data_IF_718893092444
#
_entry.id   IF_718893092444
#
_cell.length_a   1.000
_cell.length_b   1.000
_cell.length_c   1.000
_cell.angle_alpha   90.00
_cell.angle_beta   90.00
_cell.angle_gamma   90.00
#
_symmetry.space_group_name_H-M   'P 1'
#
loop_
_entity.id
_entity.type
_entity.pdbx_description
1 polymer ?
#
# COMPACT_ATOMS: atom_id res chain seq x y z
N UNK A 1 10.35 5.14 14.48
CA UNK A 1 11.18 6.04 13.21
C UNK A 1 10.12 6.45 12.50
N UNK A 2 9.61 5.82 11.54
CA UNK A 2 8.60 6.20 10.31
C UNK A 2 7.47 6.13 10.70
N UNK A 3 6.68 7.46 10.42
CA UNK A 3 5.20 7.42 11.11
C UNK A 3 4.91 6.83 9.86
N UNK A 4 4.77 7.10 8.96
CA UNK A 4 3.83 6.65 7.92
C UNK A 4 4.91 6.62 6.59
N UNK A 5 4.38 5.10 5.41
CA UNK A 5 5.16 5.14 4.20
C UNK A 5 3.97 5.53 2.82
N UNK A 6 4.36 6.51 2.06
CA UNK A 6 3.50 6.24 1.00
C UNK A 6 3.64 6.25 -0.01
N UNK A 7 2.91 5.75 -1.67
CA UNK A 7 3.27 5.59 -2.54
C UNK A 7 2.24 5.80 -3.14
N UNK A 8 2.79 6.69 -4.79
CA UNK A 8 1.85 7.11 -5.51
C UNK A 8 1.36 5.88 -6.51
N UNK A 9 -0.56 6.35 -6.72
CA UNK A 9 -1.33 5.35 -7.81
C UNK A 9 -1.59 5.96 -8.55
N UNK A 10 -1.51 5.10 -10.41
CA UNK A 10 -2.40 6.11 -11.37
C UNK A 10 -3.71 5.62 -11.12
N UNK A 11 -4.21 4.25 -10.84
CA UNK A 11 -5.43 3.84 -10.99
C UNK A 11 -5.47 3.35 -9.42
N UNK A 12 -5.82 4.60 -8.22
CA UNK A 12 -5.98 4.19 -7.18
C UNK A 12 -6.83 2.67 -6.63
N UNK A 13 -7.83 2.46 -7.27
CA UNK A 13 -8.69 1.29 -6.83
C UNK A 13 -8.22 0.33 -7.36
N UNK A 14 -7.66 -0.12 -8.37
CA UNK A 14 -6.49 -1.00 -8.61
C UNK A 14 -6.05 -1.45 -7.66
N UNK A 15 -4.58 -0.20 -7.46
CA UNK A 15 -3.93 -0.73 -6.31
C UNK A 15 -4.92 -0.80 -4.70
N UNK A 16 -5.48 -0.75 -4.54
CA UNK A 16 -6.41 -0.76 -3.17
C UNK A 16 -6.64 -1.93 -3.55
N UNK A 17 -7.19 -2.57 -4.21
CA UNK A 17 -7.49 -4.20 -4.93
C UNK A 17 -5.92 -4.93 -4.52
N UNK A 18 -5.04 -4.46 -4.49
CA UNK A 18 -4.09 -4.91 -4.81
C UNK A 18 -3.69 -5.27 -3.25
N UNK A 19 -3.20 -3.90 -2.43
CA UNK A 19 -3.06 -4.22 -1.50
C UNK A 19 -3.77 -4.44 -0.56
N UNK A 20 -5.19 -4.27 -0.33
CA UNK A 20 -6.21 -5.32 0.43
C UNK A 20 -5.87 -6.54 0.68
N UNK A 21 -5.79 -7.34 -0.80
CA UNK A 21 -5.03 -9.00 -1.04
C UNK A 21 -3.90 -8.86 -0.09
N UNK A 22 -2.79 -8.02 -0.64
CA UNK A 22 -1.13 -8.54 -0.24
C UNK A 22 -1.25 -8.21 1.63
N UNK A 23 -1.37 -7.30 1.53
CA UNK A 23 -1.52 -6.53 3.10
C UNK A 23 -2.65 -7.49 4.00
N UNK A 24 -3.92 -7.93 3.57
CA UNK A 24 -4.76 -8.57 4.28
C UNK A 24 -4.12 -9.76 4.78
N UNK A 25 -2.79 -10.72 3.95
CA UNK A 25 -2.50 -11.67 3.95
C UNK A 25 -1.37 -11.46 5.20
N UNK A 26 -1.36 -10.77 5.30
CA UNK A 26 0.07 -10.28 6.89
C UNK A 26 -0.95 -9.44 7.51
N UNK A 27 -2.51 -9.93 8.12
CA UNK A 27 -3.37 -9.57 8.78
C UNK A 27 -3.31 -8.00 8.94
N UNK A 28 -3.61 -7.08 7.91
CA UNK A 28 -3.79 -5.90 7.77
C UNK A 28 -5.92 -5.94 7.13
N UNK A 29 -6.29 -4.91 7.78
CA UNK A 29 -7.65 -4.97 7.56
C UNK A 29 -7.65 -4.13 5.92
N UNK A 30 -8.75 -4.09 5.71
CA UNK A 30 -8.79 -3.32 4.09
C UNK A 30 -8.66 -1.81 4.25
N UNK A 31 -8.61 -1.35 3.21
CA UNK A 31 -8.07 -0.13 2.99
C UNK A 31 -8.80 1.10 3.62
N UNK A 32 -8.29 2.56 4.41
CA UNK A 32 -9.21 3.13 5.06
C UNK A 32 -8.87 4.22 3.91
N UNK A 33 -10.14 4.71 3.52
CA UNK A 33 -10.16 5.77 2.68
C UNK A 33 -10.18 7.30 3.61
N UNK A 34 -9.36 7.83 3.35
CA UNK A 34 -9.15 9.35 3.84
C UNK A 34 -8.70 10.19 2.82
N UNK A 35 -9.50 11.58 2.19
CA UNK A 35 -9.28 12.57 0.78
C UNK A 35 -8.18 12.86 1.57
N UNK A 36 -7.27 13.22 0.56
CA UNK A 36 -5.99 14.23 0.79
C UNK A 36 -7.29 15.99 1.10
N UNK A 37 -6.50 16.98 1.45
CA UNK A 37 -7.05 18.34 2.06
C UNK A 37 -7.38 18.38 0.48
N UNK A 38 -6.65 18.13 -0.63
CA UNK A 38 -6.30 18.56 -2.58
C UNK A 38 -7.11 17.66 -2.88
N UNK A 39 -7.79 17.24 -2.61
CA UNK A 39 -9.30 15.80 -3.07
C UNK A 39 -8.84 15.25 -3.68
N UNK A 40 -7.27 14.56 -3.15
CA UNK A 40 -6.82 12.98 -4.61
C UNK A 40 -6.89 12.05 -3.02
N UNK A 41 -7.82 10.95 -3.85
CA UNK A 41 -8.05 9.49 -3.23
C UNK A 41 -7.10 8.77 -2.20
N UNK A 42 -7.22 8.98 -1.10
CA UNK A 42 -5.71 8.34 -0.55
C UNK A 42 -6.72 6.48 0.26
N UNK A 43 -5.91 5.70 0.75
CA UNK A 43 -6.35 4.50 1.56
C UNK A 43 -4.89 4.63 2.29
N UNK A 44 -5.55 4.13 3.48
CA UNK A 44 -4.05 3.86 4.94
C UNK A 44 -4.67 2.45 5.08
N UNK A 45 -3.56 1.98 5.53
CA UNK A 45 -3.44 0.36 6.50
C UNK A 45 -2.65 0.61 7.43
N UNK A 46 -3.23 -0.48 8.27
CA UNK A 46 -2.52 -0.50 9.40
C UNK A 46 -1.60 -1.52 9.96
N UNK A 47 -0.76 -1.72 9.70
CA UNK A 47 -0.39 -3.52 10.59
C UNK A 47 0.83 -3.00 11.48
N UNK A 48 1.24 -3.52 12.64
CA UNK A 48 1.60 -3.68 13.62
C UNK A 48 2.48 -1.96 14.23
N UNK A 49 1.71 -1.65 14.21
CA UNK A 49 1.87 -0.26 15.02
C UNK A 49 2.55 0.60 13.51
N UNK A 50 2.65 -0.05 12.50
CA UNK A 50 3.08 0.93 11.39
C UNK A 50 1.95 1.49 10.55
N UNK A 51 2.16 2.63 9.57
CA UNK A 51 0.92 2.68 8.79
C UNK A 51 1.56 3.09 7.33
N UNK A 52 0.85 2.19 6.24
CA UNK A 52 1.27 2.21 4.89
C UNK A 52 -0.04 2.69 3.81
N UNK A 53 0.48 3.59 3.49
CA UNK A 53 -0.60 4.64 2.21
C UNK A 53 -0.36 3.94 0.52
N UNK A 54 -1.97 4.65 0.18
CA UNK A 54 -1.27 4.81 -1.56
C UNK A 54 -2.01 5.57 -1.67
N UNK A 55 -1.67 7.13 -2.44
CA UNK A 55 -2.37 7.74 -3.34
C UNK A 55 -2.15 8.26 -4.38
N UNK A 56 -3.38 8.85 -5.05
CA UNK A 56 -3.20 9.29 -6.31
C UNK A 56 -1.62 11.07 -5.96
N UNK A 57 -1.18 10.70 -6.80
CA UNK A 57 0.25 12.06 -6.67
C UNK A 57 -0.88 13.18 -6.33
N UNK A 58 -0.33 13.52 -4.96
CA UNK A 58 -0.98 15.15 -4.91
C UNK A 58 -0.31 16.74 -6.03
N UNK A 59 0.38 16.44 -6.86
CA UNK A 59 1.05 17.75 -7.88
C UNK A 59 0.20 17.16 -9.01
N UNK A 60 -1.03 16.13 -9.17
CA UNK A 60 -1.72 15.96 -10.19
C UNK A 60 -1.21 15.07 -11.38
N UNK A 61 0.52 14.99 -10.93
CA UNK A 61 0.97 14.51 -12.36
C UNK A 61 1.17 12.60 -12.01
N UNK A 62 1.31 12.11 -13.12
CA UNK A 62 1.76 10.47 -13.17
C UNK A 62 2.68 10.20 -11.71
N UNK A 63 1.99 8.99 -11.50
CA UNK A 63 2.97 8.22 -10.34
C UNK A 63 3.98 7.74 -11.05
N UNK A 64 5.12 7.72 -10.87
CA UNK A 64 6.30 6.67 -11.31
C UNK A 64 6.99 5.92 -10.28
N UNK A 65 7.67 5.15 -10.13
CA UNK A 65 8.50 3.96 -9.56
C UNK A 65 9.64 4.94 -9.28
N UNK A 66 10.07 5.14 -8.24
CA UNK A 66 11.47 5.54 -7.97
C UNK A 66 12.79 4.33 -8.34
N UNK A 67 13.55 4.51 -9.04
CA UNK A 67 14.78 3.72 -9.05
C UNK A 67 15.67 3.85 -7.98
N UNK A 68 15.82 2.36 -7.53
CA UNK A 68 16.96 2.04 -6.47
C UNK A 68 15.80 2.24 -5.04
N UNK A 69 14.22 2.11 -5.10
CA UNK A 69 13.56 2.26 -4.06
C UNK A 69 13.18 0.94 -3.81
N UNK A 70 12.84 0.56 -2.12
CA UNK A 70 12.74 -1.04 -2.39
C UNK A 70 11.78 -0.75 -0.68
N UNK A 71 10.57 -1.32 -1.08
CA UNK A 71 9.83 -1.10 0.48
C UNK A 71 9.57 -2.64 1.03
N UNK A 72 9.99 -3.57 1.92
CA UNK A 72 9.45 -4.79 2.36
C UNK A 72 8.90 -4.98 3.70
N UNK A 73 8.22 -5.82 3.22
CA UNK A 73 7.26 -6.52 4.31
C UNK A 73 7.44 -7.44 5.31
N UNK A 74 7.78 -7.74 5.86
CA UNK A 74 7.92 -9.22 7.48
C UNK A 74 6.77 -10.30 6.85
N UNK A 75 7.37 -11.44 6.40
CA UNK A 75 6.28 -12.39 6.75
C UNK A 75 6.26 -13.08 7.82
N UNK A 76 5.29 -13.89 8.16
CA UNK A 76 5.41 -14.76 9.80
C UNK A 76 6.04 -15.97 9.69
N UNK A 77 5.58 -16.54 8.09
CA UNK A 77 5.89 -17.75 8.48
C UNK A 77 6.22 -18.46 6.59
N UNK A 78 6.40 -19.57 5.81
CA UNK A 78 6.77 -19.72 4.28
C UNK A 78 5.34 -20.16 4.03
N UNK A 79 4.20 -19.99 4.33
CA UNK A 79 2.28 -20.01 3.87
C UNK A 79 2.73 -18.84 3.63
N UNK A 80 2.74 -17.70 4.62
CA UNK A 80 2.57 -16.54 4.32
C UNK A 80 3.12 -16.09 2.71
N UNK A 81 4.44 -16.47 3.16
CA UNK A 81 5.07 -15.94 1.92
C UNK A 81 4.68 -16.51 0.35
N UNK A 82 4.38 -17.82 0.91
CA UNK A 82 3.55 -18.64 -0.25
C UNK A 82 1.99 -17.85 -0.64
N UNK A 83 1.52 -17.28 -0.07
CA UNK A 83 -0.16 -16.57 -0.11
C UNK A 83 0.53 -15.57 -0.95
N UNK A 84 1.53 -15.03 -0.76
CA UNK A 84 1.67 -13.43 -1.05
C UNK A 84 2.59 -13.26 -2.87
N UNK A 85 3.30 -14.79 -2.73
CA UNK A 85 3.60 -15.04 -4.35
C UNK A 85 2.61 -15.61 -4.83
N UNK A 86 1.46 -16.12 -5.11
CA UNK A 86 0.02 -16.24 -5.25
C UNK A 86 -0.80 -15.38 -5.60
N UNK A 87 -0.38 -14.00 -4.96
CA UNK A 87 -1.23 -12.79 -4.90
C UNK A 87 -0.75 -11.92 -6.06
N UNK A 88 0.49 -12.10 -5.71
CA UNK A 88 1.40 -11.47 -6.82
C UNK A 88 1.41 -11.80 -8.21
N UNK A 89 1.15 -10.40 -8.95
CA UNK A 89 1.11 -10.46 -10.48
C UNK A 89 2.25 -11.32 -11.34
#
# INVERSE_FOLDING_TARGET
MFSHIMVGANDIEESKTFYDNVLGVLGAKPGLMVPNLTGQTRYFYFLEGMTFCISEPIDGEPASAGNGSTIGFNIEDEAQGDKLSLIHI
#
